data_IF_043126443983
#
_entry.id   IF_043126443983
#
_cell.length_a   1.000
_cell.length_b   1.000
_cell.length_c   1.000
_cell.angle_alpha   90.00
_cell.angle_beta   90.00
_cell.angle_gamma   90.00
#
_symmetry.space_group_name_H-M   'P 1'
#
loop_
_entity.id
_entity.type
_entity.pdbx_description
1 polymer ?
#
# COMPACT_ATOMS: atom_id res chain seq x y z
N UNK A 1 2.08 15.26 -36.66
CA UNK A 1 3.21 15.17 -36.99
C UNK A 1 4.32 13.73 -36.60
N UNK A 2 3.72 12.69 -37.33
CA UNK A 2 4.76 11.36 -37.24
C UNK A 2 6.41 11.32 -36.94
N UNK A 3 6.74 10.97 -35.33
CA UNK A 3 8.26 11.47 -35.08
C UNK A 3 8.48 9.41 -35.59
N UNK A 4 9.07 9.62 -37.14
CA UNK A 4 9.36 8.18 -37.67
C UNK A 4 10.82 7.67 -36.84
N UNK A 5 10.41 7.01 -35.70
CA UNK A 5 11.29 6.84 -34.61
C UNK A 5 12.46 5.50 -35.19
N UNK A 6 13.59 5.99 -35.83
CA UNK A 6 14.72 5.41 -36.19
C UNK A 6 15.49 4.49 -34.89
N UNK A 7 14.86 3.42 -35.45
CA UNK A 7 15.13 1.97 -34.49
C UNK A 7 16.80 1.31 -35.15
N UNK A 8 17.45 1.31 -34.45
CA UNK A 8 19.53 0.65 -34.47
C UNK A 8 19.24 -0.53 -33.80
N UNK A 9 19.79 -1.15 -34.66
CA UNK A 9 19.96 -2.46 -34.01
C UNK A 9 21.88 -2.72 -34.49
N UNK A 10 22.00 -3.31 -32.75
CA UNK A 10 23.22 -3.38 -32.87
C UNK A 10 23.45 -4.68 -32.12
N UNK A 11 24.80 -5.19 -32.83
CA UNK A 11 25.66 -6.14 -32.73
C UNK A 11 26.72 -6.25 -31.53
N UNK A 12 27.03 -7.34 -30.79
CA UNK A 12 28.08 -7.04 -29.99
C UNK A 12 28.73 -8.19 -30.09
N UNK A 13 29.64 -8.71 -29.85
CA UNK A 13 30.77 -9.97 -29.75
C UNK A 13 30.24 -10.20 -28.55
N UNK A 14 30.59 -11.19 -27.53
CA UNK A 14 30.19 -11.58 -26.22
C UNK A 14 31.62 -12.47 -25.51
N UNK A 15 31.36 -13.83 -26.79
CA UNK A 15 32.38 -14.54 -26.22
C UNK A 15 32.76 -15.34 -27.48
N UNK A 16 33.98 -16.30 -27.53
CA UNK A 16 34.17 -17.04 -28.81
C UNK A 16 35.11 -18.03 -28.43
N UNK A 17 34.41 -19.49 -29.08
CA UNK A 17 35.11 -20.52 -28.84
C UNK A 17 35.81 -21.11 -29.80
N UNK A 18 36.81 -21.61 -30.01
CA UNK A 18 37.61 -22.57 -31.13
C UNK A 18 37.52 -23.87 -31.14
N UNK A 19 36.77 -24.92 -32.21
CA UNK A 19 36.64 -26.31 -32.14
C UNK A 19 37.75 -26.48 -32.91
N UNK A 20 38.36 -27.16 -31.99
CA UNK A 20 39.75 -27.79 -32.45
C UNK A 20 39.59 -29.08 -33.18
N UNK A 21 38.66 -29.86 -32.75
CA UNK A 21 38.16 -31.48 -33.79
C UNK A 21 37.51 -31.37 -34.91
N UNK A 22 37.02 -29.91 -35.50
CA UNK A 22 36.07 -29.91 -36.65
C UNK A 22 36.86 -29.37 -37.68
N UNK A 23 36.61 -30.06 -38.83
CA UNK A 23 37.35 -29.62 -39.96
C UNK A 23 36.58 -28.64 -40.83
N UNK A 24 37.20 -27.83 -41.29
CA UNK A 24 36.44 -26.59 -42.19
C UNK A 24 36.04 -27.25 -43.55
N UNK A 25 35.01 -26.73 -44.17
CA UNK A 25 34.35 -27.55 -45.53
C UNK A 25 35.29 -26.91 -46.22
N UNK A 26 35.49 -25.32 -46.19
CA UNK A 26 36.10 -24.74 -47.46
C UNK A 26 37.77 -24.90 -47.47
N UNK A 27 38.56 -25.14 -46.62
CA UNK A 27 39.95 -24.93 -46.35
C UNK A 27 40.60 -26.70 -45.92
N UNK A 28 39.51 -27.30 -45.37
CA UNK A 28 40.23 -28.90 -44.79
C UNK A 28 41.12 -28.96 -43.84
N UNK A 29 41.12 -27.57 -43.35
CA UNK A 29 42.09 -27.25 -42.04
C UNK A 29 41.23 -28.23 -40.64
N UNK A 30 42.29 -28.52 -39.85
CA UNK A 30 41.68 -28.89 -38.72
C UNK A 30 41.35 -28.08 -37.51
N UNK A 31 40.75 -27.56 -36.64
CA UNK A 31 41.03 -26.84 -35.78
C UNK A 31 40.90 -25.07 -35.89
N UNK A 32 40.39 -24.96 -36.65
CA UNK A 32 39.70 -23.62 -37.23
C UNK A 32 39.00 -22.90 -37.54
N UNK A 33 37.67 -23.61 -36.82
CA UNK A 33 36.41 -22.89 -36.68
C UNK A 33 36.28 -22.06 -35.60
N UNK A 34 35.88 -21.23 -35.54
CA UNK A 34 35.30 -20.46 -34.59
C UNK A 34 33.87 -19.87 -34.22
N UNK A 35 33.67 -20.14 -33.14
CA UNK A 35 32.00 -20.17 -32.58
C UNK A 35 31.99 -18.91 -31.84
N UNK A 36 31.55 -17.99 -32.60
CA UNK A 36 31.14 -16.36 -32.06
C UNK A 36 30.14 -16.24 -31.44
N UNK A 37 29.48 -15.82 -30.30
CA UNK A 37 28.39 -15.63 -29.55
C UNK A 37 28.00 -14.16 -29.40
N UNK A 38 26.91 -13.73 -30.07
CA UNK A 38 26.16 -12.27 -30.05
C UNK A 38 25.01 -11.63 -29.29
N UNK A 39 25.69 -10.55 -28.93
CA UNK A 39 24.33 -9.88 -28.25
C UNK A 39 23.81 -8.76 -29.25
N UNK A 40 22.10 -9.19 -29.50
CA UNK A 40 21.66 -8.30 -30.84
C UNK A 40 20.68 -7.59 -29.79
N UNK A 41 20.41 -6.41 -29.53
CA UNK A 41 19.74 -5.42 -28.76
C UNK A 41 19.17 -4.29 -29.83
N UNK A 42 18.22 -3.92 -30.17
CA UNK A 42 17.32 -2.85 -30.36
C UNK A 42 17.72 -1.48 -29.57
N UNK A 43 18.59 -0.47 -29.71
CA UNK A 43 18.77 0.84 -29.40
C UNK A 43 17.47 1.40 -29.70
N UNK A 44 16.39 1.66 -28.59
CA UNK A 44 15.51 3.11 -28.96
C UNK A 44 16.09 3.32 -27.47
N UNK A 45 15.86 4.29 -27.35
CA UNK A 45 16.11 5.86 -26.04
C UNK A 45 16.09 5.04 -24.38
N UNK A 46 15.87 3.82 -24.33
CA UNK A 46 16.64 2.82 -23.26
C UNK A 46 14.81 2.06 -23.03
N UNK A 47 14.29 1.15 -22.82
CA UNK A 47 15.56 -0.13 -22.77
C UNK A 47 16.01 -1.11 -23.42
N UNK A 48 16.89 -2.04 -23.35
CA UNK A 48 17.85 -2.75 -24.37
C UNK A 48 17.10 -3.72 -24.15
N UNK A 49 15.74 -4.30 -25.29
CA UNK A 49 14.94 -5.13 -25.76
C UNK A 49 15.85 -5.88 -26.43
N UNK A 50 16.60 -6.82 -25.32
CA UNK A 50 17.24 -8.37 -25.91
C UNK A 50 16.64 -9.07 -27.04
N UNK A 51 17.39 -8.59 -27.97
CA UNK A 51 16.67 -9.50 -29.39
C UNK A 51 16.95 -10.40 -29.96
N UNK A 52 17.62 -11.07 -28.59
CA UNK A 52 18.29 -12.99 -28.43
C UNK A 52 19.70 -12.74 -28.82
N UNK A 53 20.55 -14.29 -29.00
CA UNK A 53 21.73 -14.06 -28.98
C UNK A 53 22.22 -15.01 -30.09
N UNK A 54 21.95 -14.51 -31.39
CA UNK A 54 22.73 -15.00 -32.29
C UNK A 54 24.13 -15.77 -32.04
N UNK A 55 24.47 -16.54 -33.07
CA UNK A 55 25.62 -17.22 -33.17
C UNK A 55 26.31 -16.76 -34.18
N UNK A 56 27.39 -16.96 -34.78
CA UNK A 56 28.43 -16.72 -36.15
C UNK A 56 29.10 -18.09 -35.94
N UNK A 57 29.31 -18.82 -36.97
CA UNK A 57 30.42 -19.93 -37.55
C UNK A 57 31.53 -18.97 -38.23
N UNK A 58 32.45 -19.18 -38.02
CA UNK A 58 33.32 -18.80 -39.71
C UNK A 58 34.66 -19.07 -39.20
N UNK A 59 35.70 -19.42 -40.25
CA UNK A 59 36.65 -19.99 -40.17
C UNK A 59 37.77 -19.16 -40.23
N UNK A 60 39.04 -19.62 -39.35
CA UNK A 60 39.43 -17.96 -38.87
C UNK A 60 40.62 -18.41 -40.23
N UNK A 61 41.32 -19.10 -40.90
CA UNK A 61 42.33 -19.23 -42.00
C UNK A 61 41.53 -18.85 -43.07
N UNK A 62 40.39 -19.37 -43.30
CA UNK A 62 39.83 -19.11 -44.89
C UNK A 62 39.14 -18.17 -44.54
N UNK A 63 38.30 -17.24 -43.50
CA UNK A 63 37.54 -16.77 -43.01
C UNK A 63 36.01 -16.51 -44.03
N UNK A 64 35.79 -18.35 -44.52
CA UNK A 64 34.66 -18.90 -44.66
C UNK A 64 33.51 -18.61 -43.73
N UNK A 65 32.54 -18.09 -43.84
CA UNK A 65 31.56 -18.09 -43.25
C UNK A 65 30.65 -18.76 -43.34
N UNK A 66 30.46 -19.96 -42.48
CA UNK A 66 29.98 -21.25 -42.03
C UNK A 66 28.25 -20.93 -41.63
N UNK A 67 28.05 -20.09 -40.97
CA UNK A 67 26.45 -19.56 -40.21
C UNK A 67 26.73 -17.67 -39.97
N UNK A 68 26.18 -17.28 -40.20
CA UNK A 68 25.79 -15.67 -40.40
C UNK A 68 25.50 -15.14 -38.95
N UNK A 69 25.76 -14.20 -38.33
CA UNK A 69 24.87 -13.25 -37.20
C UNK A 69 23.45 -12.90 -38.02
N UNK A 70 23.05 -12.62 -38.99
CA UNK A 70 22.08 -12.59 -39.53
C UNK A 70 21.09 -13.59 -39.95
N UNK A 71 21.22 -14.30 -40.14
CA UNK A 71 20.83 -15.68 -40.25
C UNK A 71 19.58 -15.89 -39.48
N UNK A 72 17.91 -15.72 -40.18
CA UNK A 72 16.70 -16.12 -39.17
C UNK A 72 17.27 -17.49 -37.86
N UNK A 73 16.47 -17.02 -37.05
CA UNK A 73 16.49 -17.80 -35.62
C UNK A 73 16.29 -19.15 -35.83
N UNK A 74 14.86 -19.12 -37.49
CA UNK A 74 14.25 -20.38 -37.70
C UNK A 74 14.73 -21.47 -38.59
N UNK A 75 16.44 -20.56 -39.22
CA UNK A 75 16.74 -20.96 -40.15
C UNK A 75 17.53 -22.53 -39.22
N UNK A 76 17.32 -23.93 -39.65
CA UNK A 76 17.94 -25.11 -39.20
C UNK A 76 18.55 -25.41 -40.41
N UNK A 77 20.08 -24.66 -40.66
CA UNK A 77 20.96 -25.53 -41.06
C UNK A 77 21.78 -26.75 -40.78
N UNK A 78 21.68 -27.69 -41.60
CA UNK A 78 22.50 -28.95 -40.88
C UNK A 78 23.96 -28.86 -40.71
N UNK A 79 24.49 -28.40 -39.57
CA UNK A 79 25.54 -28.16 -39.46
C UNK A 79 26.42 -29.37 -38.87
N UNK A 80 27.64 -29.65 -38.69
CA UNK A 80 28.30 -30.91 -38.10
C UNK A 80 28.07 -30.95 -36.70
N UNK A 81 28.06 -32.54 -36.06
CA UNK A 81 27.49 -32.68 -34.90
C UNK A 81 28.66 -31.90 -33.96
N UNK A 82 29.09 -31.13 -33.97
CA UNK A 82 30.44 -30.80 -33.31
C UNK A 82 30.57 -29.26 -33.51
N UNK A 83 29.88 -28.79 -34.41
CA UNK A 83 29.26 -26.95 -34.20
C UNK A 83 28.31 -27.45 -33.77
N UNK A 84 27.47 -28.03 -33.91
CA UNK A 84 26.29 -28.19 -32.89
C UNK A 84 26.22 -27.69 -31.87
N UNK A 85 26.75 -28.51 -31.25
CA UNK A 85 27.70 -28.98 -29.59
C UNK A 85 28.37 -28.09 -28.82
N UNK A 86 29.33 -27.16 -29.94
CA UNK A 86 29.73 -26.09 -29.42
C UNK A 86 28.89 -24.79 -29.52
N UNK A 87 28.00 -24.57 -30.47
CA UNK A 87 27.01 -23.83 -30.18
C UNK A 87 26.07 -24.16 -29.08
N UNK A 88 25.61 -25.13 -28.35
CA UNK A 88 24.49 -25.44 -27.10
C UNK A 88 25.89 -24.84 -26.18
N UNK A 89 27.03 -25.17 -25.87
CA UNK A 89 28.12 -25.58 -24.97
C UNK A 89 28.15 -23.78 -24.72
N UNK A 90 28.35 -23.09 -26.07
CA UNK A 90 28.74 -21.48 -25.54
C UNK A 90 27.54 -20.92 -24.92
N UNK A 91 26.38 -21.18 -25.16
CA UNK A 91 24.64 -21.02 -24.98
C UNK A 91 24.60 -21.30 -23.24
N UNK A 92 24.63 -22.45 -23.35
CA UNK A 92 24.72 -22.99 -21.84
C UNK A 92 25.59 -22.10 -20.93
N UNK A 93 27.18 -21.98 -21.21
CA UNK A 93 27.42 -21.41 -20.35
C UNK A 93 27.52 -20.04 -19.65
N UNK A 94 26.95 -19.57 -20.64
CA UNK A 94 26.24 -18.07 -19.96
C UNK A 94 24.95 -18.12 -19.16
N UNK A 95 25.45 -17.76 -17.60
CA UNK A 95 24.61 -17.74 -17.31
C UNK A 95 23.90 -16.15 -17.22
N UNK A 96 22.09 -16.61 -17.14
CA UNK A 96 21.10 -15.11 -17.77
C UNK A 96 21.45 -14.47 -16.62
N UNK A 97 21.57 -12.89 -16.61
CA UNK A 97 21.71 -12.03 -15.79
C UNK A 97 20.28 -11.87 -15.66
N UNK A 98 19.64 -11.66 -14.23
CA UNK A 98 18.18 -11.40 -13.36
C UNK A 98 17.41 -10.82 -14.18
N UNK A 99 18.56 -9.40 -14.56
CA UNK A 99 17.87 -7.94 -15.42
C UNK A 99 17.02 -8.46 -16.41
N UNK A 100 17.28 -9.55 -16.96
CA UNK A 100 16.84 -9.89 -18.30
C UNK A 100 15.27 -10.42 -18.30
N UNK A 101 15.50 -10.87 -17.22
CA UNK A 101 13.82 -11.54 -16.11
C UNK A 101 12.76 -10.35 -15.86
N UNK A 102 13.39 -9.20 -16.16
CA UNK A 102 12.71 -7.58 -15.74
C UNK A 102 11.86 -7.62 -17.07
N UNK A 103 11.49 -7.92 -17.21
CA UNK A 103 10.38 -7.63 -18.81
C UNK A 103 9.63 -6.51 -18.62
N UNK A 104 9.80 -5.43 -19.37
CA UNK A 104 9.39 -4.29 -18.94
C UNK A 104 7.63 -4.67 -19.09
N UNK A 105 7.10 -5.25 -19.88
CA UNK A 105 5.92 -6.07 -19.27
C UNK A 105 5.68 -6.46 -18.21
N UNK A 106 6.21 -6.89 -17.03
CA UNK A 106 6.08 -7.19 -15.71
C UNK A 106 5.95 -6.37 -14.55
N UNK A 107 6.92 -5.35 -15.16
CA UNK A 107 6.82 -3.68 -14.89
C UNK A 107 5.94 -2.82 -14.87
N UNK A 108 4.95 -2.80 -16.03
CA UNK A 108 4.04 -1.90 -16.19
C UNK A 108 2.57 -2.74 -15.65
N UNK A 109 2.80 -3.95 -15.60
CA UNK A 109 1.48 -5.17 -14.86
C UNK A 109 1.33 -4.90 -13.18
N UNK A 110 2.85 -4.39 -12.88
CA UNK A 110 2.80 -3.90 -11.61
C UNK A 110 2.50 -2.93 -11.12
N UNK A 111 2.98 -1.19 -11.74
CA UNK A 111 2.71 -0.36 -11.75
C UNK A 111 1.23 0.06 -11.85
N UNK A 112 0.03 -0.89 -13.07
CA UNK A 112 -0.68 -0.87 -13.42
C UNK A 112 -1.65 -1.24 -12.15
N UNK A 113 -1.52 -2.81 -11.34
CA UNK A 113 -1.89 -2.74 -9.97
C UNK A 113 -2.04 -2.21 -8.71
N UNK A 114 -0.75 -1.47 -8.98
CA UNK A 114 -0.57 0.11 -8.12
C UNK A 114 -1.54 0.85 -8.01
N UNK A 115 -1.17 1.39 -9.33
CA UNK A 115 -2.23 2.50 -9.47
C UNK A 115 -3.63 2.09 -8.80
N UNK A 116 -4.31 0.73 -9.58
CA UNK A 116 -5.58 0.33 -9.26
C UNK A 116 -5.84 0.80 -7.63
N UNK A 117 -5.05 -0.05 -7.63
CA UNK A 117 -5.32 -0.45 -5.90
C UNK A 117 -5.01 0.99 -5.35
N UNK A 118 -4.52 1.75 -5.39
CA UNK A 118 -4.74 3.61 -4.65
C UNK A 118 -5.74 3.69 -4.88
N UNK A 119 -6.26 3.54 -6.49
CA UNK A 119 -7.62 4.67 -7.39
C UNK A 119 -8.90 3.51 -6.40
N UNK A 120 -8.88 2.99 -5.76
CA UNK A 120 -9.91 2.19 -5.08
C UNK A 120 -9.64 1.72 -3.63
N UNK A 121 -8.62 2.12 -3.15
CA UNK A 121 -8.72 2.81 -1.85
C UNK A 121 -8.85 4.16 -1.70
N UNK A 122 -8.71 4.97 -2.49
CA UNK A 122 -9.24 6.44 -2.45
C UNK A 122 -10.67 6.67 -2.77
N UNK A 123 -11.51 5.60 -3.03
CA UNK A 123 -12.46 5.68 -3.64
C UNK A 123 -13.60 5.33 -2.29
N UNK A 124 -12.78 3.97 -1.84
CA UNK A 124 -13.62 3.85 -0.48
C UNK A 124 -13.46 4.82 0.57
N UNK A 125 -12.47 5.52 0.77
CA UNK A 125 -11.97 6.37 1.71
C UNK A 125 -13.15 7.29 1.56
N UNK A 126 -13.48 8.00 0.24
CA UNK A 126 -14.34 8.73 0.01
C UNK A 126 -15.92 8.81 0.43
N UNK A 127 -16.74 7.74 0.22
CA UNK A 127 -17.78 7.29 0.26
C UNK A 127 -18.30 7.37 1.75
N UNK A 128 -17.46 6.66 2.94
CA UNK A 128 -17.73 6.74 3.88
C UNK A 128 -17.40 8.05 5.12
N UNK A 129 -16.97 9.07 4.09
CA UNK A 129 -16.60 10.31 4.86
C UNK A 129 -17.98 10.97 4.10
N UNK A 130 -18.26 10.95 3.30
CA UNK A 130 -19.77 12.07 3.04
C UNK A 130 -21.06 11.42 3.84
N UNK A 131 -21.29 10.32 4.40
CA UNK A 131 -22.27 10.22 4.85
C UNK A 131 -22.46 10.22 6.19
N UNK A 132 -20.97 10.09 6.63
CA UNK A 132 -20.86 10.73 8.54
C UNK A 132 -20.70 11.78 8.48
N UNK A 133 -20.72 13.10 7.81
CA UNK A 133 -20.77 14.40 7.89
C UNK A 133 -22.28 14.99 7.85
N UNK A 134 -22.94 14.03 7.03
CA UNK A 134 -24.04 14.62 6.82
C UNK A 134 -25.15 14.30 8.45
N UNK A 135 -24.59 13.07 8.80
CA UNK A 135 -25.18 12.52 10.36
C UNK A 135 -25.08 13.82 11.58
N UNK A 136 -24.36 14.48 11.15
CA UNK A 136 -23.56 15.63 12.30
C UNK A 136 -23.29 17.00 11.90
N UNK A 137 -24.64 17.33 10.97
CA UNK A 137 -25.07 18.35 10.81
C UNK A 137 -26.52 19.02 11.32
N UNK A 138 -26.83 17.82 11.84
CA UNK A 138 -28.22 18.05 12.60
C UNK A 138 -28.42 17.18 13.75
N UNK A 139 -27.50 16.87 14.99
CA UNK A 139 -27.65 16.45 15.70
C UNK A 139 -29.29 16.96 16.70
N UNK A 140 -29.69 15.77 17.03
CA UNK A 140 -30.97 15.89 18.47
C UNK A 140 -30.37 15.20 19.85
N UNK A 141 -31.22 15.92 20.70
CA UNK A 141 -31.27 15.54 22.05
C UNK A 141 -31.94 13.97 21.42
N UNK A 142 -31.49 13.05 22.47
CA UNK A 142 -31.69 11.16 22.56
C UNK A 142 -30.70 10.63 21.45
N UNK A 143 -30.22 11.24 20.27
CA UNK A 143 -29.36 10.18 19.24
C UNK A 143 -28.43 9.32 19.80
N UNK A 144 -28.33 8.44 19.56
CA UNK A 144 -27.20 7.62 19.86
C UNK A 144 -26.32 7.28 18.57
N UNK A 145 -25.07 7.24 19.32
CA UNK A 145 -23.71 7.04 18.04
C UNK A 145 -23.05 5.78 18.89
N UNK A 146 -22.49 5.39 17.76
CA UNK A 146 -21.70 4.36 17.44
C UNK A 146 -20.50 4.92 17.77
N UNK A 147 -19.25 4.51 18.66
CA UNK A 147 -17.77 5.25 18.98
C UNK A 147 -17.08 4.34 19.52
N UNK A 148 -16.00 4.51 18.32
CA UNK A 148 -14.64 4.20 18.70
C UNK A 148 -14.02 4.89 19.56
N UNK A 149 -13.33 4.63 20.98
CA UNK A 149 -11.99 5.42 21.54
C UNK A 149 -11.20 4.46 21.69
N UNK A 150 -9.79 5.14 21.69
CA UNK A 150 -8.81 4.50 22.21
C UNK A 150 -8.85 4.34 23.47
N UNK A 151 -8.09 3.27 23.99
CA UNK A 151 -8.52 2.58 25.40
C UNK A 151 -7.18 3.64 26.64
N UNK A 152 -6.41 4.15 25.86
CA UNK A 152 -4.87 4.56 26.10
C UNK A 152 -5.65 5.78 27.31
N UNK A 153 -6.78 6.49 27.11
CA UNK A 153 -7.29 7.62 27.62
C UNK A 153 -8.64 7.41 28.05
N UNK A 154 -9.22 6.27 28.65
CA UNK A 154 -10.47 5.82 28.94
C UNK A 154 -10.12 5.36 30.72
N UNK A 155 -9.03 4.87 31.12
CA UNK A 155 -8.20 4.83 32.60
C UNK A 155 -8.52 6.01 33.43
N UNK A 156 -9.80 5.94 34.02
CA UNK A 156 -9.13 6.69 35.43
C UNK A 156 -8.32 6.00 36.23
N UNK A 157 -7.83 4.68 36.30
CA UNK A 157 -7.06 4.35 37.32
C UNK A 157 -5.59 4.24 36.17
N UNK A 158 -4.32 4.76 36.49
CA UNK A 158 -3.13 5.05 36.02
C UNK A 158 -2.46 3.64 35.34
N UNK A 159 -3.08 2.89 34.76
CA UNK A 159 -2.45 1.25 34.50
C UNK A 159 -2.79 1.52 33.28
N UNK A 160 -1.23 1.73 32.53
CA UNK A 160 -1.65 1.94 31.17
C UNK A 160 -1.87 0.28 30.38
N UNK A 161 -2.86 0.13 29.88
CA UNK A 161 -2.82 -1.13 29.49
C UNK A 161 -3.12 -0.56 27.74
N UNK A 162 -1.72 -1.68 27.66
CA UNK A 162 -2.08 -1.79 26.01
C UNK A 162 -3.26 -0.88 25.11
N UNK A 163 -2.50 0.07 23.70
CA UNK A 163 -3.42 0.46 22.80
C UNK A 163 -4.09 -0.74 21.92
N UNK A 164 -5.67 -0.89 23.36
CA UNK A 164 -6.94 -1.36 22.55
C UNK A 164 -7.82 -0.12 22.36
N UNK A 165 -8.56 -0.77 20.86
CA UNK A 165 -9.61 0.48 20.29
C UNK A 165 -11.02 -0.07 21.10
N UNK A 166 -11.48 0.60 22.20
CA UNK A 166 -13.08 0.76 22.62
C UNK A 166 -14.19 1.17 21.90
N UNK A 167 -15.10 -0.18 22.17
CA UNK A 167 -16.66 0.23 21.29
C UNK A 167 -16.84 0.89 22.32
N UNK A 168 -18.09 1.61 22.27
CA UNK A 168 -19.26 2.29 23.04
C UNK A 168 -19.97 3.08 22.75
N UNK A 169 -21.41 2.97 23.22
CA UNK A 169 -22.69 4.58 23.13
C UNK A 169 -22.17 5.52 23.00
N UNK A 170 -23.06 6.49 22.58
CA UNK A 170 -22.58 7.63 22.83
C UNK A 170 -24.07 7.89 23.11
N UNK A 171 -24.77 8.66 24.04
CA UNK A 171 -26.57 9.32 23.71
C UNK A 171 -26.19 10.93 24.50
N UNK A 172 -26.99 11.83 22.81
CA UNK A 172 -26.95 12.97 23.42
C UNK A 172 -27.93 13.40 24.56
N UNK A 173 -27.31 14.04 25.37
CA UNK A 173 -28.38 14.45 26.16
C UNK A 173 -28.72 15.91 26.79
N UNK A 174 -27.93 16.68 25.54
CA UNK A 174 -28.09 18.31 25.77
C UNK A 174 -27.53 18.95 24.30
N UNK A 175 -27.91 20.13 23.65
CA UNK A 175 -26.81 20.44 22.79
C UNK A 175 -27.22 22.19 23.18
N UNK A 176 -25.54 22.61 23.48
CA UNK A 176 -25.79 24.13 23.89
C UNK A 176 -24.61 24.75 22.46
N UNK A 177 -25.17 25.53 21.43
CA UNK A 177 -24.63 25.75 20.11
C UNK A 177 -24.40 25.12 19.70
N UNK A 178 -22.58 25.14 19.52
CA UNK A 178 -21.59 23.84 18.50
C UNK A 178 -21.16 22.81 20.09
N UNK A 179 -21.93 22.80 20.88
CA UNK A 179 -21.16 21.92 21.57
C UNK A 179 -22.13 20.86 21.81
N UNK A 180 -22.21 19.66 21.97
CA UNK A 180 -23.36 18.40 22.00
C UNK A 180 -22.62 17.81 23.90
N UNK A 181 -23.45 17.75 24.32
CA UNK A 181 -23.32 16.95 25.71
C UNK A 181 -23.45 15.48 25.57
N UNK A 182 -23.05 14.68 25.90
CA UNK A 182 -23.25 13.19 25.55
C UNK A 182 -22.50 12.14 27.05
N UNK A 183 -23.26 11.49 27.10
CA UNK A 183 -23.49 10.43 28.22
C UNK A 183 -22.61 8.92 27.59
N UNK A 184 -21.82 8.41 27.82
CA UNK A 184 -21.32 7.08 27.41
C UNK A 184 -22.39 5.90 28.02
N UNK A 185 -22.12 4.82 27.40
CA UNK A 185 -22.99 3.69 27.96
C UNK A 185 -22.17 3.38 29.20
N UNK A 186 -22.69 2.59 29.84
CA UNK A 186 -21.86 1.53 30.92
C UNK A 186 -21.16 0.40 30.74
N UNK A 187 -21.64 0.05 29.60
CA UNK A 187 -20.52 -1.57 28.79
C UNK A 187 -19.87 -0.57 27.78
N UNK A 188 -18.53 -1.62 27.51
CA UNK A 188 -17.73 -1.01 26.35
C UNK A 188 -17.16 -2.50 26.00
N UNK A 189 -16.87 -2.79 24.71
CA UNK A 189 -16.40 -3.98 24.31
C UNK A 189 -14.81 -3.34 23.61
N UNK A 190 -14.13 -4.27 23.94
CA UNK A 190 -12.32 -3.82 23.87
C UNK A 190 -11.83 -5.43 22.79
N UNK A 191 -11.02 -4.96 22.47
CA UNK A 191 -10.33 -5.55 21.64
C UNK A 191 -9.82 -5.67 20.22
N UNK A 192 -8.67 -6.15 19.92
CA UNK A 192 -8.44 -5.73 18.08
C UNK A 192 -9.30 -7.11 17.68
N UNK A 193 -10.03 -5.90 16.23
CA UNK A 193 -10.91 -6.52 15.25
C UNK A 193 -12.23 -6.43 16.01
N UNK A 194 -12.54 -5.75 16.60
CA UNK A 194 -13.98 -5.97 17.00
C UNK A 194 -15.29 -5.82 15.62
N UNK A 195 -16.02 -6.80 15.67
CA UNK A 195 -17.08 -7.46 14.69
C UNK A 195 -18.32 -6.67 14.88
N UNK A 196 -19.56 -6.39 14.14
CA UNK A 196 -20.75 -5.52 14.42
C UNK A 196 -21.31 -6.39 15.19
N UNK A 197 -21.29 -7.70 15.44
CA UNK A 197 -22.32 -8.20 16.33
C UNK A 197 -21.87 -7.63 17.93
N UNK A 198 -20.94 -7.20 18.00
CA UNK A 198 -19.99 -6.55 19.44
C UNK A 198 -21.15 -5.01 19.58
N UNK A 199 -21.40 -4.25 18.33
CA UNK A 199 -22.44 -3.59 18.67
C UNK A 199 -23.95 -3.71 19.44
N UNK A 200 -24.23 -4.50 18.70
CA UNK A 200 -25.51 -5.24 19.27
C UNK A 200 -25.69 -5.79 20.77
N UNK A 201 -24.47 -6.45 21.21
CA UNK A 201 -24.22 -6.78 22.49
C UNK A 201 -24.59 -5.61 23.82
N UNK A 202 -24.44 -4.40 23.15
CA UNK A 202 -24.77 -2.80 23.88
C UNK A 202 -26.16 -2.16 23.69
N UNK A 203 -26.80 -2.42 25.36
CA UNK A 203 -27.62 -2.03 25.41
C UNK A 203 -28.35 -0.89 25.11
N UNK A 204 -29.02 -0.15 24.24
CA UNK A 204 -29.78 1.33 24.35
C UNK A 204 -30.84 2.01 25.25
N UNK A 205 -30.86 1.33 26.42
CA UNK A 205 -31.87 1.72 26.96
C UNK A 205 -31.00 2.75 28.18
N UNK A 206 -31.43 3.90 28.35
CA UNK A 206 -31.90 4.81 29.06
C UNK A 206 -31.27 4.93 30.58
N UNK A 207 -31.40 3.35 31.06
CA UNK A 207 -30.97 3.58 32.42
C UNK A 207 -29.59 2.53 32.37
N UNK A 208 -28.87 2.13 30.70
CA UNK A 208 -27.42 2.24 30.76
C UNK A 208 -26.54 3.16 30.40
N UNK A 209 -26.98 3.82 30.19
CA UNK A 209 -25.70 5.20 30.22
C UNK A 209 -25.75 5.67 31.51
N UNK A 210 -24.40 6.43 31.52
CA UNK A 210 -23.47 6.94 32.40
C UNK A 210 -24.37 8.12 32.89
N UNK A 211 -24.14 9.10 34.30
CA UNK A 211 -24.62 10.25 34.34
C UNK A 211 -23.95 11.48 34.39
N UNK A 212 -22.04 10.72 33.78
CA UNK A 212 -21.29 11.88 33.22
C UNK A 212 -21.62 12.56 32.43
N UNK A 213 -21.81 13.66 32.19
CA UNK A 213 -21.71 13.97 30.49
C UNK A 213 -20.48 14.43 30.10
N UNK A 214 -19.96 13.76 29.18
CA UNK A 214 -19.10 14.51 28.49
C UNK A 214 -19.08 15.56 27.10
N UNK A 215 -18.25 16.59 27.35
CA UNK A 215 -18.74 17.74 25.86
C UNK A 215 -17.82 17.47 24.78
N UNK A 216 -18.35 17.63 23.72
CA UNK A 216 -17.86 17.66 22.84
C UNK A 216 -18.12 18.69 21.63
N UNK A 217 -17.24 19.52 21.03
CA UNK A 217 -17.84 20.45 20.16
C UNK A 217 -17.69 20.36 18.68
N UNK A 218 -18.16 20.48 17.95
CA UNK A 218 -18.62 20.36 16.51
C UNK A 218 -16.72 20.71 16.02
N UNK A 219 -16.65 21.85 16.33
CA UNK A 219 -15.09 22.12 15.91
C UNK A 219 -13.59 21.29 16.74
N UNK A 220 -14.07 20.80 17.94
CA UNK A 220 -13.17 19.53 18.46
C UNK A 220 -13.25 18.54 17.99
N UNK A 221 -14.08 17.73 17.34
CA UNK A 221 -14.53 16.92 16.53
C UNK A 221 -14.22 17.13 15.47
N UNK A 222 -14.42 17.86 14.44
CA UNK A 222 -13.72 18.03 13.19
C UNK A 222 -12.20 18.17 12.99
N UNK A 223 -11.48 19.15 13.68
CA UNK A 223 -10.02 19.74 14.20
C UNK A 223 -9.10 18.54 15.08
N UNK A 224 -9.33 18.41 15.54
CA UNK A 224 -8.59 17.67 17.17
C UNK A 224 -9.19 16.36 17.02
N UNK A 225 -10.13 15.55 17.00
CA UNK A 225 -11.09 14.21 16.91
C UNK A 225 -10.81 14.00 18.52
N UNK A 226 -10.86 15.42 19.64
CA UNK A 226 -10.65 14.75 21.08
C UNK A 226 -11.92 14.80 21.61
N UNK A 227 -12.06 14.13 22.86
CA UNK A 227 -13.28 14.37 23.66
C UNK A 227 -12.91 14.65 25.10
N UNK A 228 -13.39 15.19 25.63
CA UNK A 228 -12.97 15.67 26.84
C UNK A 228 -13.90 15.31 28.23
N UNK A 229 -13.60 15.54 28.78
CA UNK A 229 -14.03 15.05 30.17
C UNK A 229 -14.90 16.04 30.82
N UNK A 230 -16.11 16.86 31.41
CA UNK A 230 -16.51 17.88 32.14
C UNK A 230 -16.76 17.34 33.64
N UNK A 231 -15.92 17.90 34.56
CA UNK A 231 -16.26 17.96 35.62
C UNK A 231 -17.45 18.84 36.35
N UNK A 232 -17.84 18.01 36.90
CA UNK A 232 -19.78 18.16 37.21
C UNK A 232 -19.32 19.69 38.11
N UNK A 233 -19.94 20.90 37.73
CA UNK A 233 -19.77 22.23 38.35
C UNK A 233 -20.43 21.86 40.23
N UNK A 234 -21.54 21.23 40.13
CA UNK A 234 -21.98 20.68 41.47
C UNK A 234 -20.50 19.97 42.93
N UNK A 235 -19.64 19.17 42.11
CA UNK A 235 -18.30 18.22 42.40
C UNK A 235 -17.57 19.17 42.64
N UNK A 236 -17.42 20.57 42.24
CA UNK A 236 -15.90 21.05 42.46
C UNK A 236 -16.94 22.73 42.86
N UNK A 237 -18.38 22.80 42.67
CA UNK A 237 -18.50 23.91 43.99
C UNK A 237 -18.32 23.37 45.74
N UNK A 238 -18.61 22.02 45.50
CA UNK A 238 -17.92 21.25 46.88
C UNK A 238 -16.44 21.72 47.17
N UNK A 239 -15.41 21.14 46.47
CA UNK A 239 -13.83 21.32 46.05
C UNK A 239 -13.76 23.02 46.66
N UNK A 240 -14.42 23.98 45.43
CA UNK A 240 -13.97 25.34 45.80
C UNK A 240 -14.70 26.34 47.11
N UNK A 241 -15.09 25.49 47.98
CA UNK A 241 -16.04 25.94 49.37
C UNK A 241 -14.53 26.52 50.51
N UNK A 242 -13.07 26.15 50.08
CA UNK A 242 -12.21 25.92 50.37
C UNK A 242 -10.92 26.78 49.96
N UNK A 243 -11.04 26.75 48.76
CA UNK A 243 -9.96 27.78 47.81
C UNK A 243 -10.43 28.74 46.95
N UNK A 244 -10.43 29.88 46.70
CA UNK A 244 -10.67 30.97 45.85
C UNK A 244 -9.39 30.65 44.94
N UNK A 245 -9.62 29.60 43.53
CA UNK A 245 -8.81 29.62 42.12
C UNK A 245 -9.51 30.25 41.45
N UNK A 246 -9.23 31.53 40.99
CA UNK A 246 -8.99 32.72 39.94
C UNK A 246 -8.53 32.07 38.71
N UNK A 247 -9.44 30.60 38.19
CA UNK A 247 -8.65 30.32 36.48
C UNK A 247 -9.11 31.47 35.86
N UNK A 248 -8.39 31.96 34.92
CA UNK A 248 -8.80 33.03 33.77
C UNK A 248 -8.62 32.15 32.34
N UNK A 249 -7.99 30.95 32.31
CA UNK A 249 -8.37 30.11 31.58
C UNK A 249 -9.44 29.35 31.38
N UNK A 250 -10.72 29.32 30.16
CA UNK A 250 -11.74 28.76 30.03
C UNK A 250 -11.49 27.05 30.10
N UNK A 251 -10.50 26.83 29.35
CA UNK A 251 -9.79 25.18 28.87
C UNK A 251 -8.92 24.81 30.03
N UNK A 252 -8.79 25.64 31.84
CA UNK A 252 -8.05 24.52 32.72
C UNK A 252 -9.14 23.65 33.65
N UNK A 253 -10.37 23.61 32.99
CA UNK A 253 -11.42 22.63 33.86
C UNK A 253 -11.96 21.47 32.69
N UNK A 254 -11.72 20.92 31.83
CA UNK A 254 -11.69 19.73 30.97
C UNK A 254 -9.67 19.33 31.00
N UNK A 255 -10.31 17.86 30.92
CA UNK A 255 -9.35 16.72 30.88
C UNK A 255 -9.54 15.85 29.71
N UNK A 256 -9.03 16.11 28.61
CA UNK A 256 -8.71 14.90 27.18
C UNK A 256 -8.54 13.84 27.65
N UNK A 257 -9.78 13.12 27.35
CA UNK A 257 -9.95 11.40 27.95
C UNK A 257 -10.23 10.38 26.98
N UNK A 258 -10.32 10.88 25.40
CA UNK A 258 -10.11 10.12 24.49
C UNK A 258 -9.86 11.34 23.17
N UNK A 259 -9.69 10.23 22.04
CA UNK A 259 -8.71 10.74 20.79
C UNK A 259 -10.05 9.39 19.99
N UNK A 260 -10.80 10.04 19.32
CA UNK A 260 -11.76 9.21 17.86
C UNK A 260 -10.93 9.20 16.93
N UNK A 261 -10.41 7.88 16.76
CA UNK A 261 -9.47 7.50 15.57
C UNK A 261 -10.47 7.12 14.59
N UNK A 262 -10.55 8.26 13.66
CA UNK A 262 -11.51 7.85 11.83
C UNK A 262 -12.67 8.31 12.74
N UNK A 263 -12.92 9.61 11.96
CA UNK A 263 -14.52 9.90 12.05
C UNK A 263 -15.18 8.85 11.26
N UNK A 264 -14.87 8.08 10.24
CA UNK A 264 -15.89 7.24 9.62
C UNK A 264 -16.43 6.37 10.84
N UNK A 265 -16.67 6.26 11.90
CA UNK A 265 -17.20 5.16 12.66
C UNK A 265 -17.78 5.34 13.34
N UNK A 266 -18.49 7.10 13.37
CA UNK A 266 -19.82 7.38 14.18
C UNK A 266 -20.89 6.91 13.51
N UNK A 267 -21.78 6.03 13.80
CA UNK A 267 -23.03 6.21 13.09
C UNK A 267 -24.15 6.90 14.03
N UNK A 268 -24.74 6.88 13.55
CA UNK A 268 -26.61 7.04 14.37
C UNK A 268 -26.96 5.61 14.16
N UNK A 269 -27.71 4.84 15.24
CA UNK A 269 -28.05 3.87 15.30
C UNK A 269 -28.95 3.87 15.65
N UNK A 270 -29.72 5.13 16.17
CA UNK A 270 -31.45 5.69 16.95
C UNK A 270 -31.25 7.16 17.15
N UNK A 271 -32.64 6.94 16.36
CA UNK A 271 -32.84 8.84 16.47
C UNK A 271 -34.26 8.89 17.25
N UNK A 272 -34.90 9.07 17.93
CA UNK A 272 -35.82 9.25 19.03
C UNK A 272 -36.85 10.96 18.61
#
# INVERSE_FOLDING_TARGET
MFHFYRYSFITKPLTSIILSDEMCPACNKKGCIEVTLYLRYAKVFIPILSMGRPTSVCCIECGHEIKSVNTPLFDKNKYSPGVTNGIKDIQASRKRSLLEFINPWTVFILLGLALTYGLISLWSFSSNKTDNNELLKSPKVGDIYKVNIDSMFISADEKAVENKISKTLFKIMDIKNDTLLMVRNKHKAEGIGLSESDWNSLSRKNNDFGNTPYKISSKGISEKKEILEFFNKKKMDSINKTDVVKSTNPFHFSKSIGKIPDYNGIEIIERK
#
